data_IF_703815149688
#
_entry.id   IF_703815149688
#
_cell.length_a   1.000
_cell.length_b   1.000
_cell.length_c   1.000
_cell.angle_alpha   90.00
_cell.angle_beta   90.00
_cell.angle_gamma   90.00
#
_symmetry.space_group_name_H-M   'P 1'
#
loop_
_entity.id
_entity.type
_entity.pdbx_description
1 polymer ?
#
# COMPACT_ATOMS: atom_id res chain seq x y z
N UNK A 1 -33.65 -8.94 -56.12
CA UNK A 1 -33.04 -10.25 -55.57
C UNK A 1 -32.01 -9.99 -54.35
N UNK A 2 -31.27 -8.61 -53.89
CA UNK A 2 -30.56 -8.45 -53.00
C UNK A 2 -30.56 -8.02 -51.71
N UNK A 3 -32.53 -7.58 -51.45
CA UNK A 3 -33.24 -7.70 -50.00
C UNK A 3 -33.03 -8.79 -49.05
N UNK A 4 -33.19 -9.90 -49.35
CA UNK A 4 -32.77 -11.50 -48.90
C UNK A 4 -31.68 -12.19 -48.21
N UNK A 5 -30.78 -10.88 -48.68
CA UNK A 5 -29.60 -11.88 -48.20
C UNK A 5 -29.32 -10.90 -46.95
N UNK A 6 -29.78 -10.15 -46.77
CA UNK A 6 -29.11 -8.62 -46.03
C UNK A 6 -30.01 -9.19 -44.53
N UNK A 7 -30.77 -9.79 -44.80
CA UNK A 7 -31.74 -10.02 -43.38
C UNK A 7 -31.28 -11.23 -42.80
N UNK A 8 -30.76 -12.11 -43.81
CA UNK A 8 -29.84 -13.07 -43.03
C UNK A 8 -28.33 -13.21 -42.37
N UNK A 9 -27.57 -11.72 -43.16
CA UNK A 9 -26.64 -11.37 -42.22
C UNK A 9 -26.83 -10.79 -40.73
N UNK A 10 -28.29 -9.71 -40.73
CA UNK A 10 -28.60 -9.10 -39.34
C UNK A 10 -29.35 -10.42 -38.80
N UNK A 11 -29.94 -11.41 -39.24
CA UNK A 11 -29.97 -12.91 -38.01
C UNK A 11 -28.79 -13.36 -37.26
N UNK A 12 -27.46 -13.21 -37.88
CA UNK A 12 -26.04 -13.88 -38.36
C UNK A 12 -25.11 -12.88 -36.52
N UNK A 13 -25.79 -11.67 -36.63
CA UNK A 13 -25.28 -11.01 -35.59
C UNK A 13 -24.95 -11.81 -34.02
N UNK A 14 -24.04 -12.00 -33.64
CA UNK A 14 -23.69 -12.69 -32.68
C UNK A 14 -24.24 -12.35 -31.50
N UNK A 15 -25.23 -13.68 -30.80
CA UNK A 15 -25.54 -13.10 -29.63
C UNK A 15 -24.58 -12.93 -28.53
N UNK A 16 -23.12 -12.63 -28.82
CA UNK A 16 -22.29 -12.45 -28.13
C UNK A 16 -22.30 -10.84 -27.58
N UNK A 17 -23.09 -10.15 -28.54
CA UNK A 17 -23.17 -8.47 -27.99
C UNK A 17 -23.79 -8.20 -26.86
N UNK A 18 -24.92 -8.92 -26.60
CA UNK A 18 -25.65 -9.15 -25.55
C UNK A 18 -24.87 -9.70 -24.24
N UNK A 19 -23.93 -10.38 -24.64
CA UNK A 19 -22.91 -10.83 -23.28
C UNK A 19 -22.31 -9.70 -23.06
N UNK A 20 -21.76 -9.27 -24.05
CA UNK A 20 -20.62 -7.73 -23.95
C UNK A 20 -21.20 -7.11 -23.43
N UNK A 21 -22.46 -6.41 -23.28
CA UNK A 21 -23.34 -5.27 -22.74
C UNK A 21 -23.45 -5.39 -21.24
N UNK A 22 -23.89 -7.07 -21.10
CA UNK A 22 -24.32 -7.00 -19.74
C UNK A 22 -22.91 -7.42 -19.10
N UNK A 23 -21.44 -7.88 -19.49
CA UNK A 23 -20.23 -7.83 -18.95
C UNK A 23 -20.29 -6.45 -18.73
N UNK A 24 -20.18 -5.51 -19.36
CA UNK A 24 -19.73 -4.13 -19.24
C UNK A 24 -20.54 -3.44 -18.30
N UNK A 25 -21.68 -3.86 -18.42
CA UNK A 25 -22.57 -3.21 -17.01
C UNK A 25 -22.42 -3.72 -15.83
N UNK A 26 -22.48 -5.17 -16.01
CA UNK A 26 -21.49 -5.60 -14.60
C UNK A 26 -20.12 -4.98 -14.12
N UNK A 27 -19.01 -4.28 -15.30
CA UNK A 27 -17.93 -4.28 -14.84
C UNK A 27 -18.08 -2.53 -14.39
N UNK A 28 -19.14 -1.92 -14.58
CA UNK A 28 -19.62 -0.78 -14.28
C UNK A 28 -19.80 -0.61 -13.13
N UNK A 29 -20.76 -1.19 -12.25
CA UNK A 29 -21.45 -1.84 -10.97
C UNK A 29 -20.18 -1.86 -10.20
N UNK A 30 -19.55 -2.73 -10.67
CA UNK A 30 -18.38 -3.03 -9.93
C UNK A 30 -17.63 -1.91 -9.34
N UNK A 31 -16.99 -1.19 -10.19
CA UNK A 31 -16.64 0.10 -9.91
C UNK A 31 -16.99 0.88 -9.70
N UNK A 32 -18.33 1.30 -9.43
CA UNK A 32 -19.05 1.95 -8.82
C UNK A 32 -19.52 2.24 -7.53
N UNK A 33 -19.67 0.69 -7.31
CA UNK A 33 -19.31 0.25 -5.82
C UNK A 33 -18.20 0.64 -5.17
N UNK A 34 -16.99 0.76 -5.40
CA UNK A 34 -15.83 0.74 -5.12
C UNK A 34 -15.69 2.16 -4.96
N UNK A 35 -15.68 3.04 -5.87
CA UNK A 35 -16.26 4.62 -5.88
C UNK A 35 -16.77 5.43 -4.69
N UNK A 36 -18.07 4.58 -4.19
CA UNK A 36 -18.68 5.03 -3.86
C UNK A 36 -18.98 4.55 -2.64
N UNK A 37 -17.15 4.16 -2.05
CA UNK A 37 -17.34 3.80 -0.77
C UNK A 37 -18.01 2.53 -0.48
N UNK A 38 -19.14 2.08 -1.32
CA UNK A 38 -19.48 0.59 -0.65
C UNK A 38 -18.37 -0.59 -0.84
N UNK A 39 -17.81 -0.69 0.04
CA UNK A 39 -17.10 -1.88 -0.18
C UNK A 39 -17.24 -3.23 -0.15
N UNK A 40 -18.65 -3.40 0.78
CA UNK A 40 -19.37 -4.57 0.58
C UNK A 40 -19.66 -5.02 -0.28
N UNK A 41 -20.46 -4.23 -1.15
CA UNK A 41 -20.84 -4.64 -2.58
C UNK A 41 -19.89 -4.26 -3.75
N UNK A 42 -18.99 -4.10 -3.35
CA UNK A 42 -17.55 -4.01 -4.80
C UNK A 42 -16.76 -5.11 -4.45
N UNK A 43 -16.86 -5.35 -3.07
CA UNK A 43 -16.52 -7.09 -3.20
C UNK A 43 -17.35 -7.93 -4.08
N UNK A 44 -18.67 -8.30 -3.74
CA UNK A 44 -19.59 -9.04 -3.61
C UNK A 44 -19.31 -8.71 -5.46
N UNK A 45 -19.60 -7.70 -6.03
CA UNK A 45 -19.96 -7.40 -7.50
C UNK A 45 -18.55 -7.84 -8.34
N UNK A 46 -17.21 -7.68 -8.03
CA UNK A 46 -15.93 -8.44 -8.36
C UNK A 46 -15.88 -10.04 -8.23
N UNK A 47 -16.14 -9.94 -7.10
CA UNK A 47 -16.86 -12.02 -7.24
C UNK A 47 -17.11 -12.41 -8.25
N UNK A 48 -18.89 -11.62 -8.55
CA UNK A 48 -19.60 -11.74 -9.59
C UNK A 48 -18.76 -11.71 -11.11
N UNK A 49 -18.17 -11.02 -11.17
CA UNK A 49 -16.88 -10.64 -12.18
C UNK A 49 -16.13 -11.88 -13.08
N UNK A 50 -15.76 -12.74 -11.70
CA UNK A 50 -14.80 -13.80 -11.93
C UNK A 50 -15.89 -15.00 -11.79
N UNK A 51 -16.72 -15.25 -10.91
CA UNK A 51 -17.42 -16.29 -11.01
C UNK A 51 -18.45 -16.60 -12.27
N UNK A 52 -19.04 -15.46 -12.19
CA UNK A 52 -20.38 -15.35 -13.34
C UNK A 52 -19.88 -15.09 -14.93
N UNK A 53 -19.34 -13.93 -14.63
CA UNK A 53 -18.44 -13.72 -16.03
C UNK A 53 -17.55 -14.03 -16.54
N UNK A 54 -16.74 -14.82 -15.83
CA UNK A 54 -15.67 -15.32 -16.48
C UNK A 54 -14.24 -14.83 -16.53
N UNK A 55 -14.42 -13.20 -16.14
CA UNK A 55 -13.62 -11.99 -15.41
C UNK A 55 -12.01 -12.45 -14.59
N UNK A 56 -10.98 -13.34 -15.38
CA UNK A 56 -10.21 -13.74 -14.92
C UNK A 56 -8.56 -13.08 -14.78
N UNK A 57 -8.89 -11.55 -15.47
CA UNK A 57 -7.92 -10.71 -16.03
C UNK A 57 -6.92 -10.50 -14.37
N UNK A 58 -5.74 -10.12 -14.51
CA UNK A 58 -4.88 -9.49 -12.91
C UNK A 58 -5.60 -8.08 -12.72
N UNK A 59 -6.21 -7.26 -13.47
CA UNK A 59 -6.90 -6.37 -12.95
C UNK A 59 -7.72 -6.16 -12.48
N UNK A 60 -8.46 -6.89 -12.81
CA UNK A 60 -10.24 -7.54 -12.40
C UNK A 60 -9.96 -8.04 -10.43
N UNK A 61 -8.89 -9.04 -10.35
CA UNK A 61 -8.48 -9.28 -9.06
C UNK A 61 -7.54 -8.35 -8.03
N UNK A 62 -6.94 -7.28 -8.83
CA UNK A 62 -6.51 -6.33 -8.08
C UNK A 62 -7.58 -5.21 -7.70
N UNK A 63 -8.17 -5.40 -8.39
CA UNK A 63 -9.94 -4.12 -8.24
C UNK A 63 -10.28 -4.86 -6.87
N UNK A 64 -10.46 -6.56 -6.88
CA UNK A 64 -10.96 -7.47 -5.82
C UNK A 64 -10.02 -7.09 -4.09
N UNK A 65 -8.84 -7.30 -4.84
CA UNK A 65 -8.09 -7.20 -3.41
C UNK A 65 -8.06 -5.27 -3.10
N UNK A 66 -8.31 -4.55 -3.61
CA UNK A 66 -8.96 -3.00 -3.29
C UNK A 66 -9.88 -3.40 -2.33
N UNK A 67 -10.44 -3.99 -2.95
CA UNK A 67 -12.42 -4.07 -2.29
C UNK A 67 -11.97 -4.65 -0.84
N UNK A 68 -11.84 -5.79 -0.99
CA UNK A 68 -11.20 -6.69 0.47
C UNK A 68 -10.49 -5.59 1.37
N UNK A 69 -9.48 -4.83 0.97
CA UNK A 69 -8.69 -4.55 1.91
C UNK A 69 -9.40 -2.88 2.45
N UNK A 70 -9.88 -2.39 1.53
CA UNK A 70 -11.05 -1.09 2.24
C UNK A 70 -12.40 -1.97 2.88
N UNK A 71 -12.62 -3.26 2.77
CA UNK A 71 -13.93 -3.50 3.92
C UNK A 71 -13.34 -4.09 4.72
N UNK A 72 -12.19 -3.91 5.40
CA UNK A 72 -11.67 -4.72 6.39
C UNK A 72 -11.30 -6.16 6.28
N UNK A 73 -11.37 -6.88 4.92
CA UNK A 73 -11.01 -8.49 4.69
C UNK A 73 -9.66 -8.29 4.45
N UNK A 74 -8.61 -8.08 5.59
CA UNK A 74 -7.46 -8.04 5.25
C UNK A 74 -6.30 -9.17 4.57
N UNK A 75 -6.57 -10.58 5.52
CA UNK A 75 -6.25 -11.73 4.72
C UNK A 75 -6.77 -11.79 3.23
N UNK A 76 -7.96 -11.65 2.94
CA UNK A 76 -8.24 -11.87 1.79
C UNK A 76 -7.55 -10.79 1.04
N UNK A 77 -7.19 -10.00 1.22
CA UNK A 77 -6.59 -8.66 0.61
C UNK A 77 -5.49 -9.16 -0.15
N UNK A 78 -4.24 -9.67 1.40
CA UNK A 78 -3.24 -10.21 1.81
C UNK A 78 -2.76 -11.34 0.45
N UNK A 79 -3.85 -11.99 0.56
CA UNK A 79 -3.74 -13.24 -0.12
C UNK A 79 -3.88 -13.08 -1.67
N UNK A 80 -4.79 -12.38 -1.97
CA UNK A 80 -5.14 -11.42 -3.52
C UNK A 80 -3.72 -10.94 -3.73
N UNK A 81 -3.27 -10.11 -3.14
CA UNK A 81 -2.37 -9.37 -3.85
C UNK A 81 -0.99 -10.14 -3.85
N UNK A 82 -0.53 -11.21 -3.07
CA UNK A 82 0.61 -11.97 -2.94
C UNK A 82 0.45 -12.90 -4.15
N UNK A 83 -0.49 -13.42 -4.64
CA UNK A 83 -0.93 -14.09 -5.71
C UNK A 83 -0.37 -13.48 -6.78
N UNK A 84 -1.02 -12.26 -7.19
CA UNK A 84 -0.98 -10.98 -7.79
C UNK A 84 0.54 -10.72 -8.49
N UNK A 85 0.89 -10.39 -6.92
CA UNK A 85 2.67 -10.37 -6.83
C UNK A 85 3.63 -11.55 -7.31
N UNK A 86 3.26 -12.74 -7.66
CA UNK A 86 4.03 -13.99 -7.52
C UNK A 86 3.82 -14.60 -9.11
N UNK A 87 2.52 -14.16 -9.92
CA UNK A 87 1.58 -15.00 -10.57
C UNK A 87 1.79 -13.43 -12.19
N UNK A 88 1.85 -12.91 -11.78
CA UNK A 88 1.57 -11.85 -12.88
C UNK A 88 3.23 -10.98 -13.03
N UNK A 89 2.90 -10.02 -14.00
CA UNK A 89 4.23 -8.93 -14.42
C UNK A 89 4.10 -8.13 -14.89
N UNK A 90 5.24 -6.90 -14.99
CA UNK A 90 4.53 -5.51 -15.04
C UNK A 90 4.04 -5.24 -14.19
N UNK A 91 2.90 -3.63 -14.36
CA UNK A 91 2.05 -2.82 -13.41
C UNK A 91 1.50 -3.67 -12.51
N UNK A 92 0.69 -4.38 -12.45
CA UNK A 92 -0.41 -4.93 -11.83
C UNK A 92 0.78 -5.89 -10.67
N UNK A 93 1.74 -6.73 -11.08
CA UNK A 93 2.50 -7.21 -10.01
C UNK A 93 3.19 -6.00 -9.37
N UNK A 94 3.74 -4.98 -9.79
CA UNK A 94 4.43 -3.75 -9.21
C UNK A 94 3.33 -3.47 -8.30
N UNK A 95 2.24 -2.96 -8.62
CA UNK A 95 0.91 -2.49 -7.56
C UNK A 95 0.82 -2.85 -6.50
N UNK A 96 0.29 -4.56 -6.49
CA UNK A 96 -0.09 -5.89 -5.81
C UNK A 96 1.44 -5.86 -4.87
N UNK A 97 2.60 -5.89 -5.42
CA UNK A 97 3.79 -5.97 -4.15
C UNK A 97 3.76 -4.55 -3.39
N UNK A 98 3.38 -3.80 -4.43
CA UNK A 98 3.62 -2.34 -3.56
C UNK A 98 2.24 -2.28 -2.17
N UNK A 99 1.28 -2.76 -2.48
CA UNK A 99 0.39 -2.71 -1.90
C UNK A 99 0.44 -4.25 -0.38
N UNK A 100 0.95 -5.17 -1.22
CA UNK A 100 1.69 -5.97 -0.09
C UNK A 100 2.82 -5.42 1.00
N UNK A 101 3.78 -4.50 0.00
CA UNK A 101 4.38 -4.44 0.93
C UNK A 101 4.18 -2.98 2.40
N UNK A 102 3.10 -1.97 1.66
CA UNK A 102 2.37 -1.42 2.66
C UNK A 102 1.51 -2.49 4.10
N UNK A 103 0.86 -3.52 3.45
CA UNK A 103 0.12 -4.21 4.56
C UNK A 103 1.17 -5.02 5.69
N UNK A 104 2.08 -5.40 5.17
CA UNK A 104 3.24 -5.67 5.97
C UNK A 104 4.31 -4.90 6.75
N UNK A 105 4.05 -3.68 5.99
CA UNK A 105 4.71 -2.31 7.07
C UNK A 105 4.08 -2.07 8.32
N UNK A 106 2.38 -2.25 7.92
CA UNK A 106 1.52 -1.98 8.87
C UNK A 106 1.59 -2.94 10.08
N UNK A 107 2.29 -4.10 9.75
CA UNK A 107 2.41 -5.31 10.69
C UNK A 107 3.83 -4.94 11.60
N UNK A 108 4.68 -4.41 11.20
CA UNK A 108 6.03 -4.10 11.30
C UNK A 108 6.94 -5.42 10.96
N UNK A 109 6.67 -6.18 9.99
CA UNK A 109 7.33 -6.52 9.22
C UNK A 109 8.00 -6.00 8.46
N UNK A 110 9.21 -5.07 8.46
CA UNK A 110 9.47 -3.84 7.88
C UNK A 110 10.79 -4.49 6.73
N UNK A 111 11.60 -5.57 7.22
CA UNK A 111 12.42 -6.32 6.22
C UNK A 111 11.96 -7.26 4.75
N UNK A 112 10.36 -7.41 5.40
CA UNK A 112 9.34 -8.36 4.56
C UNK A 112 9.22 -6.90 3.56
N UNK A 113 8.34 -6.10 4.37
CA UNK A 113 7.83 -4.60 3.35
C UNK A 113 8.73 -4.80 2.57
N UNK A 114 10.53 -3.72 2.82
CA UNK A 114 11.30 -3.45 1.97
C UNK A 114 11.53 -4.69 0.86
N UNK A 115 11.10 -6.03 0.98
CA UNK A 115 11.41 -6.67 -0.07
C UNK A 115 10.52 -6.55 -0.87
N UNK A 116 9.33 -6.44 -0.91
CA UNK A 116 7.98 -6.54 -1.59
C UNK A 116 8.34 -4.80 -2.22
N UNK A 117 8.36 -3.86 -1.67
CA UNK A 117 8.92 -2.63 -2.40
C UNK A 117 9.93 -2.51 -3.46
N UNK A 118 10.66 -3.63 -3.07
CA UNK A 118 11.69 -3.83 -3.80
C UNK A 118 11.56 -4.91 -5.35
N UNK A 119 10.62 -5.42 -5.03
CA UNK A 119 9.92 -6.40 -6.26
C UNK A 119 8.79 -5.55 -7.02
N UNK A 120 8.23 -4.48 -6.43
CA UNK A 120 7.18 -3.75 -7.01
C UNK A 120 8.21 -2.68 -8.37
N UNK A 121 9.61 -2.13 -7.61
CA UNK A 121 10.39 -1.49 -8.47
C UNK A 121 11.20 -2.58 -10.39
N UNK A 122 11.48 -3.83 -9.27
CA UNK A 122 11.48 -4.62 -10.48
C UNK A 122 10.83 -5.13 -11.68
N UNK A 123 9.38 -5.19 -11.32
CA UNK A 123 8.55 -5.36 -12.20
C UNK A 123 8.25 -3.40 -12.78
N UNK A 124 8.00 -2.51 -12.31
CA UNK A 124 7.82 -1.30 -12.66
C UNK A 124 8.73 -0.72 -12.13
N UNK A 125 9.95 0.12 -12.94
CA UNK A 125 10.72 0.84 -12.10
C UNK A 125 10.41 2.35 -12.54
N UNK A 126 9.25 2.70 -12.82
CA UNK A 126 8.75 3.94 -13.04
C UNK A 126 7.55 3.89 -11.66
N UNK A 127 7.15 2.81 -11.23
CA UNK A 127 5.95 2.89 -9.92
C UNK A 127 6.83 4.12 -8.53
N UNK A 128 6.22 5.45 -8.79
CA UNK A 128 6.96 6.14 -8.10
C UNK A 128 6.10 6.06 -6.58
N UNK A 129 5.12 5.11 -6.35
CA UNK A 129 4.85 4.86 -4.80
C UNK A 129 5.79 3.87 -4.42
N UNK A 130 5.89 2.55 -5.23
CA UNK A 130 6.86 1.99 -4.39
C UNK A 130 8.21 2.66 -4.52
N UNK A 131 8.81 3.59 -5.15
CA UNK A 131 10.03 3.96 -5.34
C UNK A 131 9.85 4.86 -3.91
N UNK A 132 9.69 5.49 -3.22
CA UNK A 132 9.15 6.37 -2.28
C UNK A 132 8.52 5.51 -0.71
N UNK A 133 8.14 4.65 -0.90
CA UNK A 133 7.81 3.69 -0.37
C UNK A 133 9.02 2.97 0.34
N UNK A 134 10.09 2.21 -0.96
CA UNK A 134 11.22 1.80 -0.78
C UNK A 134 12.32 2.52 0.07
N UNK A 135 12.17 3.54 -0.27
CA UNK A 135 13.34 4.45 0.01
C UNK A 135 13.23 5.10 1.44
N UNK A 136 12.17 5.30 1.83
CA UNK A 136 11.95 5.96 3.14
C UNK A 136 11.77 4.60 4.30
N UNK A 137 11.39 3.86 3.83
CA UNK A 137 11.52 2.26 4.81
C UNK A 137 13.12 2.31 4.75
N UNK A 138 13.90 1.71 3.81
CA UNK A 138 15.48 1.71 3.87
C UNK A 138 16.10 2.42 4.51
N UNK A 139 15.87 3.92 4.29
CA UNK A 139 16.77 4.83 5.04
C UNK A 139 16.39 4.80 6.79
N UNK A 140 14.92 4.68 7.32
CA UNK A 140 14.29 4.25 8.56
C UNK A 140 15.22 3.25 9.05
N UNK A 141 15.51 2.22 8.24
CA UNK A 141 15.94 1.29 8.62
C UNK A 141 17.31 0.89 8.87
N UNK A 142 18.03 1.99 7.88
CA UNK A 142 19.40 2.22 8.01
C UNK A 142 19.89 2.79 8.91
N UNK A 143 18.70 4.04 9.61
CA UNK A 143 19.41 4.57 10.66
C UNK A 143 18.87 4.17 11.85
N UNK A 144 18.09 3.48 12.30
CA UNK A 144 17.36 2.07 13.70
C UNK A 144 19.01 1.06 13.46
N UNK A 145 19.69 0.74 12.29
CA UNK A 145 20.26 -0.15 12.97
C UNK A 145 21.74 0.06 12.86
N UNK A 146 21.82 1.65 12.80
CA UNK A 146 23.09 2.50 13.16
C UNK A 146 23.12 2.69 14.74
N UNK A 147 21.40 3.19 15.38
CA UNK A 147 21.40 3.60 16.89
C UNK A 147 21.40 2.47 17.42
N UNK A 148 20.88 1.33 16.80
CA UNK A 148 21.00 0.28 17.88
C UNK A 148 23.25 -0.37 17.50
N UNK A 149 23.52 -0.11 16.72
CA UNK A 149 24.99 -0.66 17.06
C UNK A 149 25.99 0.48 17.79
N UNK A 150 25.09 2.02 18.01
CA UNK A 150 25.89 3.12 18.45
C UNK A 150 25.70 2.97 19.68
N UNK A 151 24.26 2.76 20.41
CA UNK A 151 24.24 2.24 21.59
C UNK A 151 24.86 1.06 22.75
N UNK A 152 25.23 0.13 21.73
CA UNK A 152 26.61 -1.04 21.84
C UNK A 152 27.81 -0.65 22.12
N UNK A 153 27.86 0.97 21.74
CA UNK A 153 29.30 1.17 21.69
C UNK A 153 30.00 2.32 22.24
N UNK A 154 28.75 3.45 23.01
CA UNK A 154 28.79 5.05 23.05
C UNK A 154 29.37 4.45 24.95
N UNK A 155 30.44 4.60 25.31
CA UNK A 155 30.59 5.11 26.53
C UNK A 155 29.50 6.53 27.01
N UNK A 156 29.21 6.32 28.00
CA UNK A 156 28.05 7.51 28.23
C UNK A 156 28.62 8.66 28.37
N UNK A 157 27.99 9.56 27.54
CA UNK A 157 28.13 10.91 27.47
C UNK A 157 26.72 11.33 28.48
N UNK A 158 26.89 12.24 29.29
CA UNK A 158 25.84 12.26 30.14
C UNK A 158 24.36 13.27 28.96
N UNK A 159 23.84 12.58 28.56
CA UNK A 159 22.32 12.57 28.04
C UNK A 159 21.52 11.96 28.94
N UNK A 160 20.65 13.32 29.49
CA UNK A 160 19.65 13.15 30.31
C UNK A 160 18.70 12.05 30.39
N UNK A 161 18.20 11.58 31.35
CA UNK A 161 17.59 10.03 31.48
C UNK A 161 16.14 10.71 30.86
N UNK A 162 15.23 10.31 29.37
CA UNK A 162 14.27 10.79 29.01
C UNK A 162 13.12 10.82 30.11
N UNK A 163 12.23 11.52 30.29
CA UNK A 163 10.89 12.07 30.96
C UNK A 163 9.71 10.69 30.76
N UNK A 164 8.77 10.71 31.78
CA UNK A 164 7.70 9.71 31.29
C UNK A 164 6.96 10.51 30.02
N UNK A 165 7.52 11.86 30.11
CA UNK A 165 6.56 12.75 28.93
C UNK A 165 7.59 12.47 28.02
N UNK A 166 8.84 12.47 27.28
CA UNK A 166 9.13 12.32 26.25
C UNK A 166 9.27 10.85 25.67
N UNK A 167 9.00 9.48 26.35
CA UNK A 167 8.89 8.25 26.55
C UNK A 167 7.62 8.08 25.43
N UNK A 168 6.56 8.57 26.26
CA UNK A 168 4.75 8.65 25.82
C UNK A 168 4.77 9.32 24.23
N UNK A 169 5.93 10.24 24.32
CA UNK A 169 5.71 11.50 22.95
C UNK A 169 6.64 10.00 21.62
N UNK A 170 7.51 9.58 22.36
CA UNK A 170 8.16 8.72 21.21
C UNK A 170 7.73 7.61 21.12
N UNK A 171 6.94 7.15 22.09
CA UNK A 171 6.34 5.89 21.70
C UNK A 171 4.86 6.09 20.60
N UNK A 172 4.43 7.68 20.59
CA UNK A 172 3.64 7.84 19.69
C UNK A 172 3.91 8.15 18.48
N UNK A 173 4.92 8.82 18.69
CA UNK A 173 6.07 9.19 17.25
C UNK A 173 6.16 8.12 16.54
N UNK A 174 6.47 6.88 17.43
CA UNK A 174 6.72 5.50 16.88
C UNK A 174 5.45 4.72 16.18
N UNK A 175 4.65 4.91 16.96
CA UNK A 175 3.35 4.71 16.33
C UNK A 175 2.53 5.04 14.94
N UNK A 176 3.18 6.26 14.63
CA UNK A 176 2.93 7.35 13.14
C UNK A 176 3.86 6.75 12.53
N UNK A 177 5.44 6.28 12.81
CA UNK A 177 6.30 5.78 11.63
C UNK A 177 5.39 4.30 11.43
N UNK A 178 5.58 3.26 12.03
CA UNK A 178 4.76 2.51 11.86
C UNK A 178 3.53 2.33 10.74
N UNK A 179 2.52 3.58 11.17
CA UNK A 179 1.83 4.08 9.88
C UNK A 179 2.17 4.78 8.34
N UNK A 180 3.36 4.84 8.45
CA UNK A 180 4.56 5.50 7.89
C UNK A 180 3.99 7.42 7.41
N UNK A 181 3.51 7.71 8.63
CA UNK A 181 3.23 8.92 8.90
C UNK A 181 4.28 10.17 9.56
N UNK A 182 5.40 10.09 8.49
CA UNK A 182 6.65 10.47 9.12
C UNK A 182 6.20 12.05 9.16
N UNK A 183 6.13 12.72 8.39
CA UNK A 183 5.91 14.22 8.83
C UNK A 183 5.13 14.72 9.93
N UNK A 184 3.87 13.95 10.20
CA UNK A 184 2.99 13.79 11.42
C UNK A 184 4.09 13.19 12.86
N UNK A 185 4.91 12.59 12.43
CA UNK A 185 5.84 12.01 13.85
C UNK A 185 6.88 12.56 13.97
N UNK A 186 7.77 13.55 12.98
CA UNK A 186 8.56 14.83 13.24
C UNK A 186 7.95 15.72 13.71
N UNK A 187 6.40 16.02 13.19
CA UNK A 187 6.06 17.20 14.28
C UNK A 187 5.90 17.07 15.60
N UNK A 188 5.04 16.10 16.06
CA UNK A 188 4.91 15.10 17.10
C UNK A 188 6.36 15.51 18.18
N UNK A 189 7.22 15.04 17.72
CA UNK A 189 8.98 15.54 18.38
C UNK A 189 9.33 16.19 18.42
N UNK A 190 8.95 17.02 17.44
CA UNK A 190 9.67 18.72 17.53
C UNK A 190 8.49 19.43 18.41
N UNK A 191 7.35 19.36 18.81
CA UNK A 191 6.15 19.90 19.91
C UNK A 191 6.76 19.12 21.16
N UNK A 192 7.42 18.17 21.46
CA UNK A 192 7.35 17.42 22.74
C UNK A 192 8.93 18.22 23.21
N UNK A 193 9.61 18.26 21.77
CA UNK A 193 11.17 19.12 22.65
C UNK A 193 10.75 20.57 22.77
N UNK A 194 10.31 21.06 22.39
CA UNK A 194 9.43 22.70 23.03
C UNK A 194 9.24 22.53 24.45
N UNK A 195 8.66 21.72 24.96
CA UNK A 195 8.16 21.03 25.88
C UNK A 195 8.64 20.43 27.15
N UNK A 196 9.36 19.49 26.84
CA UNK A 196 10.82 18.89 27.81
C UNK A 196 11.71 18.51 26.98
N UNK A 197 12.64 19.23 27.04
CA UNK A 197 14.34 19.12 26.93
C UNK A 197 15.36 17.54 27.15
N UNK A 198 14.14 16.70 28.00
CA UNK A 198 14.79 15.49 28.00
C UNK A 198 14.48 14.63 26.64
N UNK A 199 13.44 15.11 25.83
CA UNK A 199 13.49 14.58 24.67
C UNK A 199 14.17 14.59 23.90
N UNK A 200 15.54 15.72 23.83
CA UNK A 200 16.88 15.39 23.28
C UNK A 200 17.58 14.40 23.13
N UNK A 201 17.05 13.41 24.73
CA UNK A 201 17.85 12.10 24.19
C UNK A 201 17.45 10.97 23.07
N UNK A 202 16.50 11.71 22.71
CA UNK A 202 15.89 11.13 21.43
C UNK A 202 16.46 11.90 19.94
N UNK A 203 17.01 12.53 20.19
CA UNK A 203 17.60 13.78 19.29
C UNK A 203 18.00 12.44 17.60
N UNK A 204 18.81 11.79 17.54
CA UNK A 204 19.17 11.10 16.63
C UNK A 204 18.02 10.43 15.65
N UNK A 205 16.44 10.03 16.19
CA UNK A 205 15.62 9.54 15.75
C UNK A 205 14.45 10.94 15.03
N UNK A 206 14.67 12.16 15.67
CA UNK A 206 14.39 13.39 15.30
C UNK A 206 15.33 14.12 14.18
N UNK A 207 16.31 13.60 14.06
CA UNK A 207 17.10 13.87 12.91
C UNK A 207 16.87 12.83 11.43
N UNK A 208 16.65 11.60 11.85
CA UNK A 208 16.19 10.69 10.74
C UNK A 208 14.58 10.94 10.16
N UNK A 209 13.74 11.42 11.23
CA UNK A 209 12.25 11.84 11.06
C UNK A 209 12.74 12.72 9.65
N UNK A 210 13.95 13.87 10.07
CA UNK A 210 13.54 15.58 9.31
C UNK A 210 14.87 14.73 8.19
N UNK A 211 15.57 14.17 7.41
CA UNK A 211 15.97 13.54 6.90
C UNK A 211 15.33 12.88 5.11
N UNK A 212 14.11 12.45 6.25
CA UNK A 212 13.06 11.53 5.83
C UNK A 212 12.30 12.88 4.82
N UNK A 213 11.53 13.08 5.55
CA UNK A 213 11.11 14.53 5.30
C UNK A 213 11.39 15.86 4.54
N UNK A 214 12.57 15.62 4.38
CA UNK A 214 13.86 16.70 3.05
C UNK A 214 13.62 15.78 2.01
N UNK A 215 13.00 14.77 1.79
CA UNK A 215 13.21 13.85 0.74
C UNK A 215 11.96 13.77 -0.34
N UNK A 216 10.83 14.47 0.65
CA UNK A 216 9.72 14.85 0.04
C UNK A 216 9.43 16.26 -0.45
N UNK A 217 9.99 16.83 -0.36
CA UNK A 217 10.17 18.49 -0.72
C UNK A 217 11.35 18.81 -2.30
#
# INVERSE_FOLDING_TARGET
MVSRYILWVLLMLPSDWKNIAITNEAIDIASRSFKEADYENSVRNHLALIDEHGLNQPEIKFNLALSYQNNGQEEDAKKTYEALANNTFGEISSFASNQQGVMLGNEKKYKEALAYFKTALLNAPDNEKARYNYELLSRWLEGNEENQENEENQDQEDKPEPSNYAKRMKAQADDLVDRFQFEEALNTMNRALEIDETVASYQQFIDHLKDIDEINK
#
